data_IF_612920314252
#
_entry.id   IF_612920314252
#
_cell.length_a   1.000
_cell.length_b   1.000
_cell.length_c   1.000
_cell.angle_alpha   90.00
_cell.angle_beta   90.00
_cell.angle_gamma   90.00
#
_symmetry.space_group_name_H-M   'P 1'
#
loop_
_entity.id
_entity.type
_entity.pdbx_description
1 polymer ?
#
# COMPACT_ATOMS: atom_id res chain seq x y z
N UNK A 1 8.86 5.73 14.61
CA UNK A 1 9.42 4.73 14.15
C UNK A 1 7.95 3.52 13.84
N UNK A 2 8.18 2.52 12.93
CA UNK A 2 7.50 1.33 12.28
C UNK A 2 8.37 -0.11 12.66
N UNK A 3 7.77 -1.30 12.37
CA UNK A 3 8.48 -2.31 12.54
C UNK A 3 8.93 -2.47 10.84
N UNK A 4 10.07 -3.05 11.14
CA UNK A 4 11.05 -3.55 9.84
C UNK A 4 10.36 -4.79 9.20
N UNK A 5 9.06 -4.77 9.11
CA UNK A 5 8.82 -6.27 8.25
C UNK A 5 7.74 -6.11 7.21
N UNK A 6 7.73 -7.18 6.46
CA UNK A 6 7.07 -7.23 4.95
C UNK A 6 5.26 -6.30 5.39
N UNK A 7 5.39 -5.39 4.49
CA UNK A 7 3.85 -4.63 4.43
C UNK A 7 2.62 -5.69 4.93
N UNK A 8 2.00 -5.17 5.50
CA UNK A 8 0.25 -5.94 6.14
C UNK A 8 1.09 -7.06 7.39
N UNK A 9 2.11 -7.76 7.63
CA UNK A 9 2.42 -8.52 8.20
C UNK A 9 2.63 -8.09 9.59
N UNK A 10 2.20 -9.11 10.84
CA UNK A 10 2.60 -8.80 12.01
C UNK A 10 3.58 -9.28 13.00
N UNK A 11 3.97 -8.99 14.42
CA UNK A 11 4.74 -9.23 15.31
C UNK A 11 3.97 -10.09 16.21
N UNK A 12 3.69 -10.96 16.56
CA UNK A 12 3.15 -11.25 18.21
C UNK A 12 3.65 -11.56 19.09
N UNK A 13 3.51 -11.05 20.15
CA UNK A 13 3.86 -11.49 21.65
C UNK A 13 3.07 -11.70 22.39
N UNK A 14 3.46 -13.09 22.77
CA UNK A 14 2.29 -13.79 24.00
C UNK A 14 2.59 -13.46 25.59
N UNK A 15 1.58 -13.96 26.65
CA UNK A 15 2.40 -13.13 27.23
C UNK A 15 3.26 -13.78 28.49
N UNK A 16 3.81 -12.75 28.78
CA UNK A 16 5.04 -12.73 29.26
C UNK A 16 6.52 -13.15 28.16
N UNK A 17 5.78 -12.92 26.92
CA UNK A 17 7.43 -13.25 26.06
C UNK A 17 7.82 -11.93 25.57
N UNK A 18 9.67 -12.02 25.58
CA UNK A 18 10.39 -10.84 24.93
C UNK A 18 10.77 -11.35 23.71
N UNK A 19 10.45 -10.40 23.16
CA UNK A 19 11.59 -10.38 21.03
C UNK A 19 12.22 -9.41 21.23
N UNK A 20 13.22 -8.73 20.71
CA UNK A 20 14.14 -8.07 19.37
C UNK A 20 13.27 -8.15 18.28
N UNK A 21 12.91 -6.33 17.89
CA UNK A 21 12.47 -5.84 16.68
C UNK A 21 13.17 -5.22 16.16
N UNK A 22 13.16 -4.67 15.05
CA UNK A 22 13.81 -3.81 13.77
C UNK A 22 12.86 -3.10 13.98
N UNK A 23 13.32 -1.71 14.08
CA UNK A 23 12.33 -0.38 13.55
C UNK A 23 12.84 0.75 12.70
N UNK A 24 12.24 0.82 11.89
CA UNK A 24 12.73 1.98 10.48
C UNK A 24 11.62 3.26 10.84
N UNK A 25 12.43 4.10 10.46
CA UNK A 25 12.10 5.60 10.60
C UNK A 25 10.71 6.01 9.83
N UNK A 26 9.52 6.71 10.44
CA UNK A 26 8.75 6.75 9.24
C UNK A 26 9.05 7.99 7.92
N UNK A 27 8.70 7.92 6.90
CA UNK A 27 8.89 8.62 5.76
C UNK A 27 8.03 9.84 5.66
N UNK A 28 8.10 10.20 4.32
CA UNK A 28 6.89 11.50 3.89
C UNK A 28 7.20 12.90 4.73
N UNK A 29 6.31 13.39 5.15
CA UNK A 29 6.15 14.46 5.73
C UNK A 29 6.32 14.46 7.55
N UNK A 30 6.74 12.68 7.76
CA UNK A 30 7.11 12.32 9.39
C UNK A 30 5.97 13.25 10.02
N UNK A 31 4.58 12.81 10.05
CA UNK A 31 3.89 12.93 11.08
C UNK A 31 2.71 11.60 11.96
N UNK A 32 3.08 11.80 12.87
CA UNK A 32 2.09 10.41 13.57
C UNK A 32 0.94 11.18 14.16
N UNK A 33 -0.29 10.24 13.86
CA UNK A 33 -1.19 10.96 14.21
C UNK A 33 -2.17 9.25 14.49
N UNK A 34 -3.12 9.20 15.45
CA UNK A 34 -4.27 8.43 15.95
C UNK A 34 -3.67 7.70 17.02
N UNK A 35 -3.79 6.16 16.83
CA UNK A 35 -3.22 5.24 18.15
C UNK A 35 -4.20 5.68 19.58
N UNK A 36 -3.03 5.74 20.09
CA UNK A 36 -3.20 6.17 21.47
C UNK A 36 -3.05 8.16 21.61
N UNK A 37 -2.70 8.70 20.97
CA UNK A 37 -2.47 9.57 20.94
C UNK A 37 -1.71 10.65 21.70
N UNK A 38 -0.45 9.62 22.01
CA UNK A 38 0.66 9.91 22.59
C UNK A 38 1.42 10.85 22.04
N UNK A 39 1.33 10.77 20.91
CA UNK A 39 2.46 11.19 19.96
C UNK A 39 2.12 11.80 18.39
N UNK A 40 0.25 12.46 18.80
CA UNK A 40 0.05 12.96 18.05
C UNK A 40 0.55 14.23 17.61
N UNK A 41 1.87 14.59 16.48
CA UNK A 41 2.43 15.72 15.71
C UNK A 41 3.62 15.20 14.99
N UNK A 42 3.89 16.12 14.11
CA UNK A 42 5.46 15.97 13.83
C UNK A 42 6.53 15.79 14.73
N UNK A 43 7.14 14.72 13.68
CA UNK A 43 8.25 13.92 14.56
C UNK A 43 9.76 15.01 14.78
N UNK A 44 9.29 15.03 15.82
CA UNK A 44 10.73 16.27 16.51
C UNK A 44 11.62 15.98 17.84
N UNK A 45 13.08 15.79 17.43
CA UNK A 45 13.50 15.46 18.93
C UNK A 45 13.63 16.44 20.17
N UNK A 46 12.78 17.48 19.61
CA UNK A 46 13.12 18.50 20.87
C UNK A 46 11.50 18.26 21.68
N UNK A 47 10.43 17.48 21.46
CA UNK A 47 9.13 17.26 22.17
C UNK A 47 10.11 15.68 22.71
N UNK A 48 10.53 14.72 22.76
CA UNK A 48 10.83 13.84 22.66
C UNK A 48 10.71 13.29 24.65
N UNK A 49 10.88 14.74 25.55
CA UNK A 49 10.62 14.58 26.23
C UNK A 49 8.91 15.03 27.29
N UNK A 50 8.57 15.53 26.36
CA UNK A 50 7.10 15.93 26.28
C UNK A 50 6.12 14.87 26.70
N UNK A 51 6.28 13.92 25.27
CA UNK A 51 5.72 13.15 24.99
C UNK A 51 6.52 11.72 26.13
N UNK A 52 7.36 11.26 26.65
CA UNK A 52 7.74 10.81 27.80
C UNK A 52 7.15 10.83 29.12
N UNK A 53 6.81 12.35 29.49
CA UNK A 53 6.19 12.60 30.62
C UNK A 53 4.27 11.90 29.75
N UNK A 54 4.19 12.27 28.70
CA UNK A 54 2.49 11.45 28.56
C UNK A 54 2.36 10.26 28.31
N UNK A 55 3.11 10.07 28.08
CA UNK A 55 3.60 8.39 28.36
C UNK A 55 3.60 7.82 29.48
N UNK A 56 4.54 8.56 30.33
CA UNK A 56 3.82 7.75 32.17
C UNK A 56 3.00 8.34 32.69
N UNK A 57 2.20 9.59 32.34
CA UNK A 57 0.93 10.08 32.87
C UNK A 57 0.26 9.03 32.24
N UNK A 58 -0.36 8.34 30.82
CA UNK A 58 -1.04 7.39 30.45
C UNK A 58 -0.71 6.26 30.55
N UNK A 59 0.91 5.63 32.12
CA UNK A 59 0.64 4.42 32.63
C UNK A 59 0.95 3.33 31.11
N UNK A 60 1.80 3.80 30.03
CA UNK A 60 2.24 3.02 29.00
C UNK A 60 4.14 2.25 29.74
N UNK A 61 3.85 0.89 29.67
CA UNK A 61 5.44 0.59 30.11
C UNK A 61 6.61 1.11 28.94
N UNK A 62 7.08 1.34 29.99
CA UNK A 62 8.61 2.14 29.46
C UNK A 62 9.91 1.72 30.17
N UNK A 63 10.93 1.41 29.79
CA UNK A 63 12.34 0.92 30.38
C UNK A 63 13.55 1.53 28.94
N UNK A 64 14.19 2.12 29.96
CA UNK A 64 15.73 2.75 28.80
C UNK A 64 16.25 1.43 28.54
N UNK A 65 16.84 1.12 27.17
CA UNK A 65 17.69 0.16 26.56
C UNK A 65 18.66 1.13 26.42
N UNK A 66 19.71 0.74 27.41
CA UNK A 66 21.27 1.73 27.35
C UNK A 66 22.47 1.64 26.39
N UNK A 67 22.24 0.67 25.59
CA UNK A 67 23.33 0.53 24.78
C UNK A 67 22.17 -0.33 23.41
N UNK A 68 21.25 0.72 22.77
CA UNK A 68 20.46 0.01 21.84
C UNK A 68 21.45 -0.08 20.05
N UNK A 69 21.29 -1.15 19.79
CA UNK A 69 22.21 -0.92 17.98
C UNK A 69 21.20 -0.44 17.09
N UNK A 70 21.46 1.04 16.86
CA UNK A 70 21.45 2.00 16.01
C UNK A 70 21.41 2.07 14.83
N UNK A 71 21.53 2.10 13.33
CA UNK A 71 21.95 2.26 12.18
C UNK A 71 20.85 2.82 11.60
N UNK A 72 21.45 2.64 9.75
CA UNK A 72 20.68 3.20 8.55
C UNK A 72 20.70 1.73 8.00
N UNK A 73 19.26 1.57 7.25
CA UNK A 73 19.07 0.62 6.23
C UNK A 73 20.08 0.48 5.00
N UNK A 74 20.46 -0.51 4.44
CA UNK A 74 21.08 -0.63 3.42
C UNK A 74 21.31 -2.17 2.80
N UNK A 75 22.40 -2.38 1.54
CA UNK A 75 23.00 -3.18 0.70
C UNK A 75 23.99 -3.75 2.47
N UNK A 76 24.06 -4.75 2.72
CA UNK A 76 24.40 -5.43 3.59
C UNK A 76 24.63 -4.80 5.10
N UNK A 77 23.43 -4.15 5.93
CA UNK A 77 23.01 -4.24 6.92
C UNK A 77 22.47 -5.21 7.62
N UNK A 78 22.88 -5.06 8.51
CA UNK A 78 22.04 -5.89 9.88
C UNK A 78 20.59 -5.44 10.06
N UNK A 79 20.36 -4.40 9.54
CA UNK A 79 19.17 -3.69 9.88
C UNK A 79 18.16 -3.63 9.02
N UNK A 80 18.77 -4.45 7.27
CA UNK A 80 18.06 -4.39 5.97
C UNK A 80 16.96 -5.37 6.77
N UNK A 81 15.90 -5.64 6.06
CA UNK A 81 14.76 -6.60 5.76
C UNK A 81 14.64 -6.87 4.14
N UNK A 82 15.00 -8.47 3.97
CA UNK A 82 15.31 -9.03 2.89
C UNK A 82 14.42 -10.08 2.32
N UNK A 83 13.40 -10.39 1.07
CA UNK A 83 12.30 -11.10 0.97
C UNK A 83 12.78 -12.01 -0.66
N UNK A 84 12.60 -13.48 -0.90
CA UNK A 84 12.67 -13.36 -2.33
C UNK A 84 11.47 -12.78 -3.39
N UNK A 85 11.51 -12.64 -4.27
CA UNK A 85 11.05 -12.27 -5.15
C UNK A 85 9.30 -13.18 -5.33
N UNK A 86 9.66 -14.65 -5.24
CA UNK A 86 8.00 -15.20 -4.88
C UNK A 86 7.40 -15.17 -3.41
N UNK A 87 7.98 -14.56 -2.72
CA UNK A 87 7.49 -14.41 -1.22
C UNK A 87 6.65 -13.03 -1.35
N UNK A 88 7.47 -12.34 -2.25
CA UNK A 88 7.24 -11.09 -2.34
C UNK A 88 5.91 -10.96 -3.14
N UNK A 89 5.79 -11.79 -4.52
CA UNK A 89 4.69 -11.97 -5.41
C UNK A 89 3.79 -12.63 -5.00
N UNK A 90 3.77 -13.31 -4.22
CA UNK A 90 2.74 -13.85 -3.54
C UNK A 90 2.10 -13.07 -2.66
N UNK A 91 2.52 -12.04 -1.87
CA UNK A 91 1.99 -11.03 -0.99
C UNK A 91 1.44 -10.03 -1.64
N UNK A 92 2.29 -9.18 -2.66
CA UNK A 92 1.61 -8.05 -3.29
C UNK A 92 1.51 -8.29 -5.25
N UNK A 93 1.72 -9.05 -5.13
CA UNK A 93 1.83 -9.33 -6.91
C UNK A 93 3.32 -9.17 -7.62
N UNK A 94 3.42 -9.72 -8.67
CA UNK A 94 5.03 -9.49 -9.50
C UNK A 94 5.16 -8.41 -9.43
N UNK A 95 6.71 -8.19 -9.33
CA UNK A 95 7.65 -6.64 -9.55
C UNK A 95 8.10 -6.37 -10.89
N UNK A 96 9.22 -5.73 -11.00
CA UNK A 96 9.85 -5.45 -12.11
C UNK A 96 10.89 -6.37 -12.58
N UNK A 97 10.57 -6.55 -14.28
CA UNK A 97 11.36 -8.12 -14.09
C UNK A 97 10.98 -9.34 -14.09
N UNK A 98 9.97 -9.20 -12.67
CA UNK A 98 8.90 -10.85 -12.91
C UNK A 98 8.22 -10.70 -14.24
N UNK A 99 7.63 -12.69 -14.32
CA UNK A 99 6.92 -12.95 -15.59
C UNK A 99 5.57 -13.57 -15.25
N UNK A 100 4.68 -12.89 -16.15
CA UNK A 100 3.41 -14.32 -15.73
C UNK A 100 3.06 -14.90 -16.86
N UNK A 101 2.45 -15.96 -16.86
CA UNK A 101 2.41 -16.49 -18.07
C UNK A 101 0.22 -16.01 -18.08
N UNK A 102 -0.19 -16.06 -19.58
CA UNK A 102 -1.08 -14.71 -19.61
C UNK A 102 -2.57 -16.54 -19.98
N UNK A 103 -3.26 -16.56 -18.81
CA UNK A 103 -4.13 -17.96 -18.49
C UNK A 103 -3.00 -18.98 -19.23
N UNK A 104 -3.50 -20.19 -19.88
CA UNK A 104 -3.20 -21.51 -20.14
C UNK A 104 -2.13 -20.78 -21.73
N UNK A 105 -1.77 -19.65 -21.94
CA UNK A 105 -1.94 -19.52 -23.65
C UNK A 105 -0.02 -19.86 -23.57
N UNK A 106 0.84 -19.69 -24.39
CA UNK A 106 2.42 -19.65 -24.40
C UNK A 106 2.89 -17.90 -24.19
N UNK A 107 1.79 -16.73 -24.08
CA UNK A 107 2.48 -15.59 -23.82
C UNK A 107 2.76 -15.68 -22.22
N UNK A 108 3.76 -14.91 -22.52
CA UNK A 108 4.61 -14.08 -20.83
C UNK A 108 4.76 -12.58 -20.95
N UNK A 109 3.71 -12.19 -19.94
CA UNK A 109 4.20 -10.49 -19.58
C UNK A 109 5.39 -10.14 -18.42
N UNK A 110 6.11 -9.52 -19.20
CA UNK A 110 7.08 -9.52 -18.30
C UNK A 110 6.88 -7.66 -17.76
N UNK A 111 7.08 -7.33 -16.23
CA UNK A 111 6.80 -5.98 -15.45
C UNK A 111 8.15 -5.13 -15.84
N UNK A 112 7.57 -4.33 -16.79
CA UNK A 112 8.11 -3.15 -17.23
C UNK A 112 8.97 -2.32 -16.38
N UNK A 113 8.28 -2.39 -15.86
CA UNK A 113 8.12 -1.06 -14.14
C UNK A 113 7.00 -1.49 -12.65
N UNK A 114 7.76 -1.04 -11.79
CA UNK A 114 6.36 -1.30 -10.67
C UNK A 114 6.44 0.43 -10.19
N UNK A 115 5.73 1.05 -9.84
CA UNK A 115 5.43 2.47 -9.35
C UNK A 115 5.90 2.26 -7.74
N UNK A 116 5.32 1.36 -6.87
CA UNK A 116 5.59 0.50 -5.57
C UNK A 116 7.45 1.11 -4.80
N UNK A 117 7.36 1.17 -3.91
CA UNK A 117 8.27 2.10 -2.66
C UNK A 117 8.19 0.50 -1.77
N UNK A 118 9.31 -0.63 -2.04
CA UNK A 118 8.73 -1.58 -1.22
C UNK A 118 9.35 -1.75 -0.01
N UNK A 119 8.51 -2.54 1.04
CA UNK A 119 7.96 -2.13 2.11
C UNK A 119 7.09 -1.12 2.83
N UNK A 120 6.26 -0.17 1.67
CA UNK A 120 5.24 0.57 2.14
C UNK A 120 4.18 0.39 0.76
N UNK A 121 3.98 -0.67 0.71
CA UNK A 121 2.56 -1.68 -0.55
C UNK A 121 1.09 -1.32 0.83
N UNK A 122 0.88 -0.55 -0.57
CA UNK A 122 -0.93 -0.43 0.36
C UNK A 122 -1.58 -1.86 0.32
N UNK A 123 -1.57 -2.39 1.57
CA UNK A 123 -2.77 -3.69 1.49
C UNK A 123 -3.44 -3.27 2.61
N UNK A 124 -4.88 -3.78 2.46
CA UNK A 124 -5.84 -3.70 3.70
C UNK A 124 -6.32 -5.12 4.20
N UNK A 125 -6.69 -4.79 5.59
CA UNK A 125 -7.27 -5.79 6.37
C UNK A 125 -6.71 -5.83 7.78
N UNK A 126 -7.16 -6.53 8.48
CA UNK A 126 -7.12 -6.27 9.49
C UNK A 126 -5.92 -6.75 10.24
N UNK A 127 -5.38 -5.43 10.96
CA UNK A 127 -3.91 -5.28 11.44
C UNK A 127 -2.93 -4.78 10.12
N UNK A 128 -2.97 -4.62 9.14
CA UNK A 128 -2.53 -3.95 7.80
C UNK A 128 -2.27 -2.75 7.61
N UNK A 129 -2.06 -2.29 6.84
CA UNK A 129 -1.27 -1.13 6.53
C UNK A 129 -2.53 -0.17 6.56
N UNK A 130 -3.59 -0.31 5.47
CA UNK A 130 -4.70 0.76 5.10
C UNK A 130 -5.34 0.61 6.70
N UNK A 131 -4.90 1.48 7.84
CA UNK A 131 -5.64 1.86 8.70
C UNK A 131 -5.30 3.60 9.23
N UNK A 132 -6.36 3.94 10.10
CA UNK A 132 -5.95 5.19 10.15
C UNK A 132 -4.48 6.16 10.75
N UNK A 133 -4.49 6.82 10.66
CA UNK A 133 -3.05 7.54 10.55
C UNK A 133 -1.87 6.61 10.25
N UNK A 134 -1.93 5.36 9.35
CA UNK A 134 -0.67 4.41 9.19
C UNK A 134 -1.07 4.41 7.58
N UNK A 135 -1.24 3.92 6.67
CA UNK A 135 -1.68 3.59 5.33
C UNK A 135 -2.59 4.47 4.58
N UNK A 136 -3.66 4.63 5.73
CA UNK A 136 -4.21 5.77 5.47
C UNK A 136 -4.69 7.36 6.07
N UNK A 137 -4.44 8.30 5.15
CA UNK A 137 -3.95 9.30 6.20
C UNK A 137 -5.22 10.07 6.52
N UNK A 138 -4.84 10.75 7.73
CA UNK A 138 -5.82 11.57 8.91
C UNK A 138 -5.57 12.98 8.65
N UNK A 139 -6.38 13.42 8.73
CA UNK A 139 -6.70 15.10 8.51
C UNK A 139 -6.36 15.45 7.15
N UNK A 140 -6.71 15.06 6.27
CA UNK A 140 -6.62 15.83 4.77
C UNK A 140 -7.92 15.98 4.45
N UNK A 141 -8.11 16.48 3.52
CA UNK A 141 -9.34 17.22 3.35
C UNK A 141 -10.03 16.30 2.49
N UNK A 142 -11.51 15.84 2.16
CA UNK A 142 -11.81 14.57 1.17
C UNK A 142 -11.91 14.91 -0.50
N UNK A 143 -11.60 16.98 -0.45
CA UNK A 143 -11.04 16.79 -2.30
C UNK A 143 -9.90 16.30 -2.49
N UNK A 144 -8.73 15.99 -1.46
CA UNK A 144 -7.47 15.43 -2.04
C UNK A 144 -7.47 14.35 -1.85
N UNK A 145 -8.68 13.79 -1.62
CA UNK A 145 -8.31 12.30 -1.01
C UNK A 145 -8.86 11.17 -2.35
N UNK A 146 -8.71 10.04 -2.70
CA UNK A 146 -9.24 9.21 -3.87
C UNK A 146 -10.62 8.59 -2.80
N UNK A 147 -11.60 8.71 -3.91
CA UNK A 147 -12.60 7.56 -3.41
C UNK A 147 -12.56 6.67 -3.98
N UNK A 148 -11.55 6.05 -4.87
CA UNK A 148 -11.66 4.60 -4.72
C UNK A 148 -9.87 4.33 -4.94
N UNK A 149 -9.63 3.20 -4.43
CA UNK A 149 -8.23 2.30 -4.74
C UNK A 149 -8.29 1.26 -5.33
N UNK A 150 -7.40 0.93 -6.90
CA UNK A 150 -6.98 -0.59 -6.71
C UNK A 150 -5.57 -0.66 -5.80
N UNK A 151 -5.19 -0.89 -5.11
CA UNK A 151 -3.98 -1.33 -4.83
C UNK A 151 -3.18 -2.69 -5.58
N UNK A 152 -1.62 -2.39 -5.51
CA UNK A 152 -0.80 -3.52 -6.31
C UNK A 152 -0.95 -3.74 -6.80
N UNK A 153 -2.12 -3.31 -8.20
CA UNK A 153 -2.32 -3.97 -9.62
C UNK A 153 -1.60 -4.17 -10.85
N UNK A 154 -1.36 -5.42 -11.36
CA UNK A 154 -0.50 -5.10 -12.50
C UNK A 154 -1.24 -4.90 -13.53
N UNK A 155 -0.98 -3.71 -14.17
CA UNK A 155 -1.72 -3.12 -15.35
C UNK A 155 -0.89 -3.58 -16.73
N UNK A 156 -2.12 -4.23 -17.79
CA UNK A 156 -1.67 -4.07 -19.22
C UNK A 156 -2.50 -3.47 -19.99
N UNK A 157 -1.55 -2.85 -20.75
CA UNK A 157 -2.19 -1.97 -21.12
C UNK A 157 -1.78 -1.60 -22.86
N UNK A 158 -1.62 -1.02 -24.21
CA UNK A 158 -0.88 -0.50 -25.25
C UNK A 158 0.25 0.35 -24.78
N UNK A 159 0.09 0.93 -23.89
CA UNK A 159 0.81 1.72 -23.21
C UNK A 159 2.29 0.83 -22.47
N UNK A 160 1.92 -0.35 -22.30
CA UNK A 160 3.30 -0.85 -21.33
C UNK A 160 2.67 -1.71 -20.45
N UNK A 161 3.24 -2.73 -19.94
CA UNK A 161 3.02 -3.70 -18.78
C UNK A 161 3.71 -3.08 -17.52
N UNK A 162 2.94 -2.75 -16.63
CA UNK A 162 3.65 -1.73 -14.92
C UNK A 162 2.37 -2.14 -14.12
N UNK A 163 3.00 -2.47 -12.53
CA UNK A 163 2.28 -2.52 -11.27
C UNK A 163 2.56 -0.74 -10.59
N UNK A 164 1.59 -0.51 -10.37
CA UNK A 164 0.98 0.36 -9.32
C UNK A 164 0.03 0.85 -8.93
N UNK A 165 -0.84 1.58 -8.11
CA UNK A 165 -1.97 1.57 -7.30
C UNK A 165 -2.34 2.45 -8.01
N UNK A 166 -3.61 2.48 -8.94
CA UNK A 166 -4.57 3.01 -9.74
C UNK A 166 -5.86 3.94 -8.55
N UNK A 167 -5.42 4.85 -8.57
CA UNK A 167 -6.65 6.25 -8.17
C UNK A 167 -7.61 6.49 -8.65
N UNK A 168 -9.07 6.45 -8.47
CA UNK A 168 -10.34 6.78 -8.99
C UNK A 168 -10.94 7.56 -8.03
N UNK A 169 -11.35 9.08 -8.44
CA UNK A 169 -12.33 9.92 -8.19
C UNK A 169 -13.02 10.30 -9.25
N UNK A 170 -14.33 10.76 -8.85
CA UNK A 170 -15.37 10.96 -9.63
C UNK A 170 -15.70 10.12 -10.34
N UNK A 171 -15.83 9.15 -10.56
CA UNK A 171 -15.28 8.23 -11.78
C UNK A 171 -14.64 7.96 -12.73
N UNK A 172 -13.43 8.86 -12.47
CA UNK A 172 -12.18 8.99 -13.23
C UNK A 172 -10.88 8.19 -13.08
N UNK A 173 -10.30 7.90 -13.59
CA UNK A 173 -8.64 7.48 -13.46
C UNK A 173 -8.03 8.72 -13.07
N UNK A 174 -7.51 9.00 -11.78
CA UNK A 174 -6.78 10.02 -11.28
C UNK A 174 -5.20 9.89 -11.46
N UNK A 175 -4.90 9.01 -11.40
CA UNK A 175 -3.84 8.01 -11.09
C UNK A 175 -3.29 6.86 -11.32
N UNK A 176 -2.04 6.97 -11.67
CA UNK A 176 -1.13 5.59 -11.38
C UNK A 176 -0.21 5.42 -11.46
N UNK A 177 0.62 5.40 -10.07
CA UNK A 177 1.35 5.49 -8.95
C UNK A 177 1.35 5.26 -7.75
N UNK A 178 2.10 5.07 -6.85
CA UNK A 178 2.17 4.98 -5.83
C UNK A 178 1.18 5.87 -4.68
N UNK A 179 -0.06 5.22 -4.58
CA UNK A 179 -1.15 5.45 -3.40
C UNK A 179 -0.28 5.27 -1.44
N UNK A 180 -0.89 6.41 -0.66
CA UNK A 180 -0.95 5.87 0.52
C UNK A 180 -1.06 7.40 1.65
N UNK A 181 -0.33 7.41 2.55
CA UNK A 181 -0.18 8.62 3.31
C UNK A 181 0.98 8.96 3.40
N UNK A 182 1.00 10.57 2.88
CA UNK A 182 2.04 11.22 2.44
C UNK A 182 2.38 12.03 4.34
N UNK A 183 2.10 11.04 5.34
CA UNK A 183 2.31 11.54 6.20
C UNK A 183 3.59 10.73 6.73
N UNK A 184 3.24 9.65 6.82
CA UNK A 184 4.23 8.55 6.56
C UNK A 184 4.92 7.85 5.57
N UNK A 185 4.97 7.77 4.18
CA UNK A 185 5.02 7.09 3.11
C UNK A 185 5.48 8.29 2.22
N UNK A 186 6.51 7.98 1.21
CA UNK A 186 6.55 9.26 -0.14
C UNK A 186 5.46 8.04 -1.15
N UNK A 187 4.19 8.92 -1.04
CA UNK A 187 3.41 8.92 -2.00
C UNK A 187 2.50 10.14 -2.53
N UNK A 188 2.73 9.10 -4.02
CA UNK A 188 1.87 10.35 -4.80
C UNK A 188 0.16 10.67 -4.77
N UNK A 189 -0.95 9.45 -4.42
CA UNK A 189 -1.54 9.92 -4.19
C UNK A 189 -2.64 9.40 -3.02
N UNK A 190 -3.60 9.71 -2.15
CA UNK A 190 -4.19 9.93 -0.93
C UNK A 190 -4.61 9.23 -0.59
N UNK A 191 -4.88 7.92 -0.29
CA UNK A 191 -5.94 7.07 0.47
C UNK A 191 -6.31 7.89 1.79
N UNK A 192 -8.01 8.57 1.51
CA UNK A 192 -8.37 8.85 3.30
C UNK A 192 -9.35 8.13 3.72
N UNK A 193 -9.99 8.82 4.87
CA UNK A 193 -10.85 8.53 5.59
C UNK A 193 -12.27 7.53 4.81
N UNK A 194 -12.45 8.26 3.32
CA UNK A 194 -13.59 8.42 2.47
C UNK A 194 -12.96 7.24 1.25
N UNK A 195 -11.99 6.76 1.59
CA UNK A 195 -11.66 5.97 0.19
C UNK A 195 -11.58 4.66 0.47
N UNK A 196 -12.82 4.19 -0.71
CA UNK A 196 -12.60 2.73 -0.76
C UNK A 196 -11.39 1.62 -1.04
N UNK A 197 -11.39 0.50 -1.17
CA UNK A 197 -10.29 -0.05 -1.61
C UNK A 197 -10.72 -1.71 -1.73
N UNK A 198 -10.19 -1.62 -3.62
CA UNK A 198 -10.18 -3.05 -4.34
C UNK A 198 -8.75 -3.73 -4.26
N UNK A 199 -8.66 -4.26 -3.82
CA UNK A 199 -6.99 -5.78 -3.83
C UNK A 199 -7.25 -5.84 -4.98
N UNK A 200 -5.95 -5.17 -6.16
CA UNK A 200 -5.18 -5.75 -7.05
C UNK A 200 -4.05 -6.33 -6.60
N UNK A 201 -3.86 -6.94 -5.59
CA UNK A 201 -2.32 -7.69 -5.87
C UNK A 201 -2.80 -8.97 -5.93
N UNK A 202 -1.60 -9.28 -7.11
CA UNK A 202 -1.80 -10.67 -7.58
C UNK A 202 -3.12 -11.15 -8.78
N UNK A 203 -3.29 -9.87 -9.43
CA UNK A 203 -4.50 -9.23 -10.29
C UNK A 203 -3.64 -8.59 -11.53
N UNK A 204 -3.99 -9.30 -12.81
CA UNK A 204 -4.04 -7.68 -13.41
C UNK A 204 -5.57 -7.27 -13.92
N UNK A 205 -5.29 -6.28 -13.92
CA UNK A 205 -6.17 -4.78 -14.11
C UNK A 205 -5.91 -4.54 -16.16
N UNK A 206 -7.07 -4.48 -16.70
CA UNK A 206 -6.95 -3.65 -18.42
C UNK A 206 -8.12 -2.93 -18.06
N UNK A 207 -7.83 -2.03 -19.08
CA UNK A 207 -9.10 -1.18 -19.75
C UNK A 207 -10.13 -2.02 -19.88
N UNK A 208 -11.41 -1.97 -19.86
CA UNK A 208 -12.58 -2.32 -20.52
C UNK A 208 -12.80 -2.77 -22.33
N UNK A 209 -12.76 -4.37 -22.88
CA UNK A 209 -13.13 -4.44 -23.93
C UNK A 209 -14.20 -3.34 -24.87
N UNK A 210 -13.70 -2.58 -25.51
CA UNK A 210 -14.77 -2.38 -26.98
C UNK A 210 -14.49 -2.71 -28.10
N UNK A 211 -16.33 -3.36 -28.09
CA UNK A 211 -16.73 -3.92 -29.12
C UNK A 211 -17.35 -2.55 -30.20
N UNK A 212 -16.70 -2.55 -31.44
CA UNK A 212 -17.14 -1.42 -31.91
C UNK A 212 -18.41 -1.82 -33.42
N UNK A 213 -18.74 -3.31 -33.15
CA UNK A 213 -19.55 -3.95 -34.38
C UNK A 213 -20.76 -4.85 -33.54
N UNK A 214 -21.45 -4.44 -32.77
CA UNK A 214 -22.04 -4.85 -31.93
C UNK A 214 -23.63 -4.96 -33.01
N UNK A 215 -24.24 -6.07 -33.16
CA UNK A 215 -25.69 -6.02 -33.81
C UNK A 215 -26.31 -6.22 -32.70
N UNK A 216 -27.12 -5.15 -31.95
CA UNK A 216 -28.42 -5.12 -30.94
C UNK A 216 -29.24 -5.95 -31.28
N UNK A 217 -29.22 -6.99 -31.29
CA UNK A 217 -30.28 -7.99 -31.57
C UNK A 217 -31.25 -8.61 -30.58
N UNK A 218 -31.02 -8.39 -29.42
CA UNK A 218 -31.74 -8.94 -28.32
C UNK A 218 -30.92 -8.04 -26.96
N UNK A 219 -31.51 -7.75 -25.80
CA UNK A 219 -31.19 -7.10 -24.91
C UNK A 219 -29.92 -8.11 -24.04
N UNK A 220 -30.38 -9.18 -24.51
CA UNK A 220 -29.38 -10.47 -23.41
C UNK A 220 -27.87 -10.23 -24.16
N UNK A 221 -27.86 -10.11 -24.75
CA UNK A 221 -26.28 -9.89 -25.78
C UNK A 221 -25.35 -8.91 -24.75
N UNK A 222 -25.98 -7.67 -24.26
CA UNK A 222 -25.38 -6.48 -23.37
C UNK A 222 -24.85 -7.50 -21.90
N UNK A 223 -25.87 -8.16 -21.26
CA UNK A 223 -25.14 -8.92 -20.00
C UNK A 223 -24.08 -10.49 -20.34
N UNK A 224 -24.41 -10.51 -21.53
CA UNK A 224 -22.72 -11.43 -22.27
C UNK A 224 -21.71 -10.36 -22.54
N UNK A 225 -22.13 -9.51 -23.07
CA UNK A 225 -20.39 -8.38 -23.11
C UNK A 225 -20.15 -8.18 -22.32
N UNK A 226 -20.77 -7.40 -21.23
CA UNK A 226 -20.22 -7.03 -19.80
C UNK A 226 -19.63 -8.02 -19.00
N UNK A 227 -20.15 -9.24 -18.69
CA UNK A 227 -19.54 -10.13 -17.91
C UNK A 227 -18.43 -10.88 -18.94
N UNK A 228 -18.38 -10.95 -20.21
CA UNK A 228 -16.74 -11.19 -20.65
C UNK A 228 -15.82 -9.57 -20.52
N UNK A 229 -16.02 -9.09 -20.05
CA UNK A 229 -14.95 -7.69 -19.78
C UNK A 229 -15.49 -6.49 -21.15
N UNK A 230 -16.59 -6.77 -21.46
CA UNK A 230 -16.92 -5.54 -22.58
C UNK A 230 -18.12 -4.41 -22.50
N UNK A 231 -16.78 -3.16 -22.49
CA UNK A 231 -17.77 -2.17 -22.02
C UNK A 231 -18.22 -0.82 -22.97
N UNK A 232 -19.36 -0.48 -22.83
CA UNK A 232 -20.05 0.11 -23.97
C UNK A 232 -19.44 1.83 -23.66
N UNK A 233 -18.98 2.17 -24.41
CA UNK A 233 -18.89 3.83 -24.60
C UNK A 233 -19.80 4.07 -25.25
N UNK A 234 -20.84 5.02 -24.54
CA UNK A 234 -21.43 5.84 -25.37
C UNK A 234 -20.97 6.99 -25.52
#
# INVERSE_FOLDING_TARGET
MRLNIPAGAATRFEPGETRSVVLIGISGKKVIRGGNAIADCPVDDAKVMTLMGALSEGGFGHLEEPNPREGVVGEESCFSFSMTHEEYANMFGPTTGDRMRLGDTDLFAEIEKDFGIFGDECVFGGGKVLRDGMGQACGYPPADCLDTVITNAVVIDYTGIFKCDIGIKDGHIVSLCKAGNPDIMDSDAIIGVNTEVIAGEGMIVTAGAIDCHVHFICPQLAYEAISSGQQFQA
#
